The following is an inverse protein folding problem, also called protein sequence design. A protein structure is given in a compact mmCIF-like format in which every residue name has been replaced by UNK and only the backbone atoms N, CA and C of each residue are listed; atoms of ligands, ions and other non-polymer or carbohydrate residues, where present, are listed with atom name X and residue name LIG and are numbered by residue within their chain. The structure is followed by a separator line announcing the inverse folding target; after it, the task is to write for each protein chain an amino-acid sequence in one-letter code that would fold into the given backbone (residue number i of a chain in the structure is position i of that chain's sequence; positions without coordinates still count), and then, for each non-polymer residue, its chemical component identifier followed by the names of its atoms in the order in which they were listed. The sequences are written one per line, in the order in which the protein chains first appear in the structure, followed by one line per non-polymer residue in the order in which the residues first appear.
data_IF_960620910598
#
_entry.id   IF_960620910598
#
_cell.length_a   1.000
_cell.length_b   1.000
_cell.length_c   1.000
_cell.angle_alpha   90.00
_cell.angle_beta   90.00
_cell.angle_gamma   90.00
#
_symmetry.space_group_name_H-M   'P 1'
#
loop_
_entity.id
_entity.type
_entity.pdbx_description
1 polymer ?
#
# COMPACT_ATOMS: atom_id res chain seq x y z
N UNK A 1 -15.53 4.25 -0.91
CA UNK A 1 -17.16 3.55 -0.14
C UNK A 1 -17.67 4.53 0.58
N UNK A 2 -19.01 4.89 0.92
CA UNK A 2 -19.44 5.84 1.86
C UNK A 2 -19.96 4.29 2.74
N UNK A 3 -19.65 4.85 4.41
CA UNK A 3 -20.47 3.79 5.39
C UNK A 3 -21.47 2.72 4.58
N UNK A 4 -22.41 3.37 4.16
CA UNK A 4 -24.19 2.83 4.16
C UNK A 4 -23.57 1.94 2.87
N UNK A 5 -22.39 1.04 2.10
CA UNK A 5 -21.99 0.69 1.44
C UNK A 5 -20.89 -0.35 1.96
N UNK A 6 -20.49 -0.56 2.94
CA UNK A 6 -19.53 -1.59 3.99
C UNK A 6 -20.48 -2.43 4.49
N UNK A 7 -20.93 -3.89 4.02
CA UNK A 7 -21.87 -4.60 3.96
C UNK A 7 -20.65 -6.16 4.38
N UNK A 8 -21.43 -6.93 4.56
CA UNK A 8 -20.65 -8.58 5.09
C UNK A 8 -19.83 -9.28 3.66
N UNK A 9 -20.59 -8.92 2.86
CA UNK A 9 -20.14 -9.55 1.42
C UNK A 9 -19.46 -8.72 1.06
N UNK A 10 -19.55 -7.24 0.93
CA UNK A 10 -18.10 -6.33 0.47
C UNK A 10 -16.81 -6.86 1.08
N UNK A 11 -17.15 -6.61 2.53
CA UNK A 11 -16.00 -7.39 3.33
C UNK A 11 -15.54 -8.31 2.75
N UNK A 12 -16.33 -9.65 2.76
CA UNK A 12 -15.35 -10.78 2.20
C UNK A 12 -15.06 -10.82 0.96
N UNK A 13 -16.00 -10.12 -0.12
CA UNK A 13 -15.34 -9.83 -1.56
C UNK A 13 -13.97 -9.11 -1.56
N UNK A 14 -13.93 -8.71 -0.78
CA UNK A 14 -12.39 -7.50 -0.48
C UNK A 14 -11.18 -8.34 0.17
N UNK A 15 -11.45 -9.88 0.76
CA UNK A 15 -10.06 -10.49 1.29
C UNK A 15 -10.26 -12.06 0.59
N UNK A 16 -11.05 -11.93 -0.93
CA UNK A 16 -11.11 -13.25 -1.29
C UNK A 16 -10.04 -13.61 -2.55
N UNK A 17 -8.93 -14.02 -1.85
CA UNK A 17 -8.02 -14.95 -3.10
C UNK A 17 -8.42 -15.47 -3.87
N UNK A 18 -8.19 -15.33 -5.46
CA UNK A 18 -8.66 -16.15 -6.25
C UNK A 18 -8.17 -17.44 -6.18
N UNK A 19 -7.14 -18.21 -5.70
CA UNK A 19 -6.57 -19.36 -6.12
C UNK A 19 -6.93 -20.06 -4.42
N UNK A 20 -7.81 -19.19 -3.70
CA UNK A 20 -8.42 -20.22 -2.48
C UNK A 20 -9.30 -20.38 -2.35
N UNK A 21 -10.14 -19.20 -3.09
CA UNK A 21 -11.59 -18.93 -2.68
C UNK A 21 -12.60 -18.53 -4.07
N UNK A 22 -13.67 -18.97 -4.30
CA UNK A 22 -14.46 -18.82 -5.25
C UNK A 22 -15.00 -17.19 -4.98
N UNK A 23 -14.99 -16.84 -6.47
CA UNK A 23 -15.56 -15.01 -6.21
C UNK A 23 -16.77 -14.71 -5.20
N UNK A 24 -17.15 -14.04 -4.76
CA UNK A 24 -18.07 -13.64 -4.21
C UNK A 24 -19.41 -12.90 -4.98
N UNK A 25 -20.45 -13.41 -4.83
CA UNK A 25 -21.28 -12.70 -5.53
C UNK A 25 -22.62 -11.52 -4.39
N UNK A 26 -22.17 -10.45 -5.55
CA UNK A 26 -22.87 -9.45 -5.42
C UNK A 26 -23.71 -8.93 -5.98
N UNK A 27 -25.31 -8.52 -6.10
CA UNK A 27 -25.82 -8.52 -7.37
C UNK A 27 -25.66 -9.68 -8.16
N UNK A 28 -25.96 -8.73 -9.30
CA UNK A 28 -25.35 -9.86 -10.83
C UNK A 28 -23.69 -9.88 -11.24
N UNK A 29 -22.95 -9.36 -10.14
CA UNK A 29 -21.17 -9.18 -10.51
C UNK A 29 -20.71 -10.36 -9.34
N UNK A 30 -19.49 -11.08 -9.63
CA UNK A 30 -18.62 -11.48 -9.42
C UNK A 30 -17.45 -10.75 -8.84
N UNK A 31 -17.26 -10.79 -7.57
CA UNK A 31 -15.84 -9.80 -7.00
C UNK A 31 -14.52 -10.39 -6.25
N UNK A 32 -13.86 -10.62 -6.50
CA UNK A 32 -12.82 -11.05 -5.71
C UNK A 32 -11.40 -9.57 -5.28
N UNK A 33 -11.09 -10.21 -4.39
CA UNK A 33 -9.75 -9.38 -3.65
C UNK A 33 -9.47 -8.26 -4.58
N UNK A 34 -9.45 -6.53 -4.00
CA UNK A 34 -9.81 -5.69 -5.07
C UNK A 34 -7.91 -5.19 -5.31
N UNK A 35 -7.35 -5.69 -4.78
CA UNK A 35 -5.98 -5.78 -4.36
C UNK A 35 -5.09 -6.13 -5.60
N UNK A 36 -5.82 -6.71 -6.50
CA UNK A 36 -5.14 -6.94 -8.16
C UNK A 36 -5.46 -5.79 -8.90
N UNK A 37 -6.01 -4.65 -8.83
CA UNK A 37 -6.53 -3.22 -9.32
C UNK A 37 -6.22 -2.47 -8.45
N UNK A 38 -6.14 -1.91 -7.61
CA UNK A 38 -5.13 -0.98 -6.79
C UNK A 38 -5.46 -1.72 -4.82
N UNK A 39 -4.08 -1.57 -4.38
CA UNK A 39 -4.13 -1.63 -2.91
C UNK A 39 -3.08 -0.52 -2.38
N UNK A 40 -3.32 -0.12 -1.73
CA UNK A 40 -4.55 0.82 -1.50
C UNK A 40 -4.94 1.95 -2.89
N UNK A 41 -6.26 2.16 -3.15
CA UNK A 41 -6.50 2.93 -3.90
C UNK A 41 -6.05 4.80 -3.45
N UNK A 42 -5.16 5.24 -4.41
CA UNK A 42 -4.53 6.31 -3.57
C UNK A 42 -4.80 7.76 -4.44
N UNK A 43 -5.57 7.41 -5.50
CA UNK A 43 -5.87 8.66 -6.00
C UNK A 43 -7.19 8.84 -5.60
N UNK A 44 -8.55 8.56 -5.40
CA UNK A 44 -9.57 9.00 -5.50
C UNK A 44 -9.60 9.56 -3.61
N UNK A 45 -8.27 9.51 -2.81
CA UNK A 45 -8.17 10.34 -1.48
C UNK A 45 -7.65 11.33 -2.04
N UNK A 46 -6.49 11.37 -3.02
CA UNK A 46 -5.86 12.81 -3.40
C UNK A 46 -7.02 13.65 -4.25
N UNK A 47 -8.11 12.95 -5.22
CA UNK A 47 -8.99 13.97 -6.07
C UNK A 47 -10.21 14.26 -4.66
N UNK A 48 -10.93 13.37 -4.30
CA UNK A 48 -11.52 13.75 -3.36
C UNK A 48 -11.93 14.05 -2.05
N UNK A 49 -10.18 14.14 -1.49
CA UNK A 49 -10.86 14.42 0.32
C UNK A 49 -10.35 15.64 0.64
N UNK A 50 -10.71 15.85 1.89
CA UNK A 50 -10.02 17.69 2.12
C UNK A 50 -8.76 17.65 3.19
N UNK A 51 -8.07 16.48 3.18
CA UNK A 51 -7.05 16.18 4.09
C UNK A 51 -5.74 16.23 3.30
N UNK A 52 -4.53 17.01 3.65
CA UNK A 52 -3.49 17.29 3.10
C UNK A 52 -2.58 16.30 3.90
N UNK A 53 -2.62 15.43 5.15
CA UNK A 53 -2.14 14.54 5.20
C UNK A 53 -2.56 13.26 5.03
N UNK A 54 -1.81 12.25 4.67
CA UNK A 54 -2.13 10.72 4.19
C UNK A 54 -0.97 9.90 4.60
N UNK A 55 -1.67 9.16 5.57
CA UNK A 55 -0.91 7.80 5.73
C UNK A 55 -1.24 6.26 5.72
N UNK A 56 0.18 6.23 4.76
CA UNK A 56 0.08 5.39 3.77
C UNK A 56 0.47 3.91 4.84
N UNK A 57 -0.01 3.04 5.29
CA UNK A 57 0.24 1.66 6.00
C UNK A 57 0.49 0.67 4.84
N UNK A 58 1.60 -0.12 5.61
CA UNK A 58 1.97 -1.49 4.02
C UNK A 58 2.43 -2.25 4.85
N UNK A 59 2.06 -3.60 4.31
CA UNK A 59 2.59 -4.73 5.22
C UNK A 59 3.91 -5.13 4.44
N UNK A 60 3.50 -4.84 3.20
CA UNK A 60 4.87 -5.48 2.26
C UNK A 60 6.34 -4.97 2.52
N UNK A 61 7.21 -5.68 3.05
CA UNK A 61 8.63 -4.94 3.37
C UNK A 61 9.47 -5.25 2.29
N UNK A 62 9.36 -5.17 0.74
CA UNK A 62 10.29 -4.74 0.25
C UNK A 62 10.60 -6.05 -0.62
N UNK A 63 10.97 -6.46 -1.68
CA UNK A 63 11.77 -7.82 -2.27
C UNK A 63 12.62 -8.15 -1.63
N UNK A 64 12.58 -9.68 -1.90
CA UNK A 64 14.08 -10.49 -0.90
C UNK A 64 14.69 -10.02 -2.64
N UNK A 65 16.21 -9.93 -2.32
CA UNK A 65 17.35 -9.54 -3.12
C UNK A 65 17.68 -10.80 -4.14
N UNK A 66 16.99 -12.22 -2.94
CA UNK A 66 17.30 -13.56 -3.24
C UNK A 66 16.50 -14.10 -4.55
N UNK A 67 16.61 -14.79 -5.73
CA UNK A 67 15.65 -15.05 -6.90
C UNK A 67 14.65 -15.98 -6.43
N UNK A 68 13.55 -15.88 -6.70
CA UNK A 68 12.35 -16.86 -5.89
C UNK A 68 12.46 -18.29 -7.11
N UNK A 69 13.26 -19.46 -6.42
CA UNK A 69 14.25 -20.41 -6.93
C UNK A 69 12.88 -21.38 -7.00
N UNK A 70 11.66 -21.61 -6.19
CA UNK A 70 10.84 -22.61 -6.04
C UNK A 70 9.06 -22.23 -6.40
N UNK A 71 8.56 -23.02 -6.86
CA UNK A 71 6.73 -22.29 -7.01
C UNK A 71 6.28 -21.54 -6.49
N UNK A 72 5.97 -21.52 -4.67
CA UNK A 72 5.81 -21.29 -3.57
C UNK A 72 6.51 -19.94 -3.42
N UNK A 73 8.32 -19.76 -3.70
CA UNK A 73 8.33 -18.31 -3.81
C UNK A 73 8.04 -17.39 -5.24
N UNK A 74 7.81 -17.96 -6.03
CA UNK A 74 7.60 -17.64 -7.38
C UNK A 74 5.98 -17.38 -7.29
N UNK A 75 5.34 -17.65 -6.70
CA UNK A 75 3.67 -17.74 -6.04
C UNK A 75 3.57 -16.65 -5.39
N UNK A 76 4.87 -16.68 -4.45
CA UNK A 76 4.42 -15.11 -3.72
C UNK A 76 4.85 -13.76 -4.09
N UNK A 77 6.22 -13.86 -5.10
CA UNK A 77 6.64 -12.70 -5.78
C UNK A 77 5.85 -12.26 -6.72
N UNK A 78 4.80 -13.55 -7.39
CA UNK A 78 3.89 -12.43 -8.24
C UNK A 78 2.76 -12.09 -7.63
N UNK A 79 2.45 -12.46 -6.58
CA UNK A 79 0.90 -12.07 -5.70
C UNK A 79 1.86 -10.71 -4.91
N UNK A 80 3.12 -10.34 -4.54
CA UNK A 80 3.39 -9.61 -4.36
C UNK A 80 3.81 -8.00 -5.23
N UNK A 81 4.25 -8.48 -6.61
CA UNK A 81 4.38 -7.48 -7.47
C UNK A 81 2.59 -7.31 -7.79
N UNK A 82 1.75 -8.20 -8.28
CA UNK A 82 0.50 -7.48 -8.38
C UNK A 82 -0.51 -7.15 -7.04
N UNK A 83 0.00 -6.72 -6.07
CA UNK A 83 -0.36 -6.02 -5.24
C UNK A 83 0.13 -4.80 -4.47
N UNK A 84 1.51 -4.52 -5.42
CA UNK A 84 2.44 -3.46 -4.78
C UNK A 84 2.25 -2.86 -5.92
N UNK A 85 2.55 -3.21 -7.39
CA UNK A 85 2.42 -2.38 -8.77
C UNK A 85 1.36 -1.00 -9.09
N UNK A 86 0.29 -1.63 -8.69
CA UNK A 86 -1.19 -0.29 -9.01
C UNK A 86 -0.52 0.93 -8.01
N UNK A 87 -0.27 0.67 -6.76
CA UNK A 87 0.37 1.78 -5.72
C UNK A 87 1.33 2.21 -6.20
N UNK A 88 2.58 1.30 -6.78
CA UNK A 88 3.58 2.12 -6.85
C UNK A 88 3.59 3.30 -8.31
N UNK A 89 3.03 2.45 -9.34
CA UNK A 89 2.48 3.57 -10.24
C UNK A 89 1.68 5.02 -9.86
N UNK A 90 0.68 5.12 -9.10
CA UNK A 90 -0.08 5.84 -8.54
C UNK A 90 0.83 6.95 -7.93
N UNK A 91 1.76 6.15 -7.03
CA UNK A 91 2.79 7.30 -6.44
C UNK A 91 4.10 8.05 -7.27
N UNK A 92 4.40 7.56 -8.22
CA UNK A 92 5.41 7.80 -9.10
C UNK A 92 4.22 8.80 -10.17
N UNK A 93 3.23 8.43 -10.55
CA UNK A 93 2.36 9.55 -11.25
C UNK A 93 2.44 10.85 -10.40
N UNK A 94 1.74 10.71 -9.20
CA UNK A 94 1.26 11.73 -7.96
C UNK A 94 3.22 12.58 -7.95
N UNK A 95 4.01 12.05 -7.95
CA UNK A 95 5.12 13.09 -7.55
C UNK A 95 5.88 13.73 -9.03
N UNK A 96 5.09 12.89 -9.87
CA UNK A 96 5.15 13.77 -11.47
C UNK A 96 4.33 15.17 -11.28
N UNK A 97 3.28 15.09 -11.00
CA UNK A 97 2.57 15.76 -10.79
C UNK A 97 2.67 17.33 -9.95
N UNK A 98 3.28 16.49 -8.48
CA UNK A 98 3.77 17.77 -7.59
C UNK A 98 4.71 18.03 -8.26
N UNK A 99 5.99 17.81 -8.89
CA UNK A 99 6.97 18.23 -9.20
C UNK A 99 6.72 19.45 -10.31
N UNK A 100 5.65 19.02 -11.35
CA UNK A 100 5.10 19.80 -12.13
C UNK A 100 4.25 20.79 -11.86
N UNK A 101 3.53 20.97 -10.73
CA UNK A 101 2.72 22.11 -10.26
C UNK A 101 4.23 22.76 -9.38
N UNK A 102 5.19 22.09 -8.38
CA UNK A 102 6.07 22.85 -7.91
C UNK A 102 6.67 24.01 -9.30
N UNK A 103 6.90 23.47 -10.35
CA UNK A 103 7.57 24.08 -11.28
C UNK A 103 6.83 24.85 -12.09
N UNK A 104 5.34 25.05 -11.39
CA UNK A 104 4.72 26.37 -11.81
C UNK A 104 4.01 25.65 -13.17
N UNK A 105 4.03 24.66 -14.06
CA UNK A 105 3.08 24.03 -15.29
C UNK A 105 2.21 23.65 -14.81
N UNK A 106 1.55 23.36 -13.46
CA UNK A 106 0.03 22.70 -12.91
C UNK A 106 0.10 23.93 -11.83
N UNK A 107 -0.94 24.91 -12.47
CA UNK A 107 -1.69 26.20 -11.52
C UNK A 107 -2.80 26.21 -10.89
N UNK A 108 -3.42 26.70 -10.50
CA UNK A 108 -4.76 26.84 -9.96
C UNK A 108 -4.64 26.34 -8.75
N UNK A 109 -6.03 26.03 -8.03
CA UNK A 109 -6.60 24.86 -6.84
C UNK A 109 -6.21 23.66 -6.96
N UNK A 110 -6.07 23.14 -8.13
CA UNK A 110 -5.22 21.42 -8.15
C UNK A 110 -3.59 21.81 -8.06
N UNK A 111 -3.52 22.73 -8.89
CA UNK A 111 -1.53 22.56 -8.15
C UNK A 111 -1.26 23.10 -6.79
N UNK A 112 -1.85 23.75 -6.33
CA UNK A 112 -1.92 24.27 -4.92
C UNK A 112 -2.12 22.94 -4.21
N UNK A 113 -3.19 22.07 -4.09
CA UNK A 113 -3.35 21.08 -3.33
C UNK A 113 -2.46 19.85 -3.76
N UNK A 114 -2.04 19.51 -4.99
CA UNK A 114 -0.91 19.21 -4.96
C UNK A 114 0.38 19.17 -4.38
N UNK A 115 0.85 20.79 -4.04
CA UNK A 115 1.92 20.98 -3.33
C UNK A 115 1.82 21.22 -1.78
N UNK A 116 0.60 20.86 -1.24
CA UNK A 116 -0.08 20.62 -0.13
C UNK A 116 -0.34 19.40 0.71
N UNK A 117 -0.06 18.66 -0.68
CA UNK A 117 -0.60 16.94 0.40
C UNK A 117 0.99 16.32 0.48
N UNK A 118 0.80 15.82 1.63
CA UNK A 118 1.94 15.22 2.35
C UNK A 118 1.70 13.75 2.99
N UNK A 119 2.55 12.89 1.95
CA UNK A 119 2.45 11.50 2.10
C UNK A 119 3.46 10.89 3.14
N UNK A 120 2.68 10.30 4.36
CA UNK A 120 3.13 9.64 5.18
C UNK A 120 3.63 8.28 5.00
N UNK A 121 4.61 7.52 5.70
CA UNK A 121 4.52 5.96 4.88
C UNK A 121 4.78 5.34 6.25
N UNK A 122 3.83 4.22 6.74
CA UNK A 122 4.66 3.09 7.87
C UNK A 122 4.72 2.09 7.18
N UNK A 123 5.85 1.37 7.23
CA UNK A 123 5.99 0.00 6.63
C UNK A 123 6.21 -0.77 7.27
N UNK A 124 5.38 -2.26 7.59
CA UNK A 124 6.25 -3.54 8.52
C UNK A 124 7.53 -3.67 8.56
N UNK A 125 8.56 -2.74 8.03
CA UNK A 125 9.97 -3.32 7.77
C UNK A 125 10.86 -4.61 8.27
N UNK A 126 11.44 -4.64 8.72
CA UNK A 126 11.97 -5.70 9.10
C UNK A 126 11.19 -7.02 10.32
N UNK A 127 10.77 -6.15 10.74
CA UNK A 127 10.00 -7.02 11.74
C UNK A 127 9.13 -8.03 10.99
N UNK A 128 8.02 -7.23 9.88
CA UNK A 128 7.50 -8.33 8.97
C UNK A 128 8.22 -9.64 8.40
N UNK A 129 9.68 -8.93 7.54
CA UNK A 129 10.58 -9.86 7.16
C UNK A 129 10.64 -11.07 7.70
N UNK A 130 11.16 -10.83 8.98
CA UNK A 130 11.04 -12.24 10.01
C UNK A 130 10.47 -13.30 10.22
N UNK A 131 9.14 -13.02 9.85
CA UNK A 131 7.83 -14.04 9.64
C UNK A 131 7.81 -14.69 8.58
N UNK A 132 8.76 -14.52 7.65
CA UNK A 132 8.70 -15.30 6.58
C UNK A 132 7.04 -15.65 5.69
N UNK A 133 6.99 -16.33 4.38
CA UNK A 133 5.86 -16.30 3.81
C UNK A 133 4.53 -16.97 3.98
N UNK A 134 5.17 -18.28 5.00
CA UNK A 134 4.25 -19.52 5.49
C UNK A 134 3.28 -18.80 6.76
N UNK A 135 3.74 -17.50 7.16
CA UNK A 135 3.29 -17.09 8.56
C UNK A 135 1.53 -16.49 8.00
N UNK A 136 1.92 -15.58 6.64
CA UNK A 136 0.85 -15.76 5.86
C UNK A 136 -0.47 -15.87 6.02
N UNK A 137 -0.32 -17.32 6.70
CA UNK A 137 -1.95 -18.52 6.27
C UNK A 137 -2.09 -18.18 7.97
N UNK A 138 -1.30 -18.17 8.74
CA UNK A 138 -1.80 -18.01 10.42
C UNK A 138 -2.69 -17.22 11.01
N UNK A 139 -4.08 -17.74 10.77
CA UNK A 139 -4.93 -17.04 11.92
C UNK A 139 -5.09 -17.22 13.42
N UNK A 140 -3.94 -18.13 14.03
CA UNK A 140 -3.97 -18.25 15.39
C UNK A 140 -4.02 -16.89 16.14
N UNK A 141 -5.00 -16.52 17.02
CA UNK A 141 -5.01 -15.62 17.99
C UNK A 141 -4.07 -15.21 18.61
N UNK A 142 -3.24 -16.15 19.00
CA UNK A 142 -2.11 -15.33 19.77
C UNK A 142 -0.77 -14.56 18.65
N UNK A 143 -0.93 -14.80 17.63
CA UNK A 143 -0.32 -14.95 16.27
C UNK A 143 -0.59 -13.05 15.83
N UNK A 144 -2.18 -12.98 15.63
CA UNK A 144 -2.60 -11.85 15.22
C UNK A 144 -2.25 -10.87 16.68
N UNK A 145 -2.37 -11.03 18.13
CA UNK A 145 -2.53 -10.21 18.79
C UNK A 145 -0.70 -9.64 19.15
N UNK A 146 0.12 -11.04 18.62
CA UNK A 146 1.88 -10.47 18.37
C UNK A 146 1.95 -9.27 17.44
N UNK A 147 1.32 -9.61 15.80
CA UNK A 147 1.00 -8.79 15.06
C UNK A 147 0.80 -7.77 15.08
N UNK A 148 -0.30 -7.40 16.03
CA UNK A 148 -0.67 -6.08 16.33
C UNK A 148 0.10 -5.17 17.39
N UNK A 149 0.32 -5.95 18.41
CA UNK A 149 1.50 -5.32 19.35
C UNK A 149 2.65 -4.47 18.63
N UNK A 150 2.99 -5.40 17.26
CA UNK A 150 4.32 -5.12 16.41
C UNK A 150 3.71 -3.74 15.57
N UNK A 151 2.59 -3.81 15.39
CA UNK A 151 2.34 -2.41 14.42
C UNK A 151 1.85 -1.57 15.52
N UNK A 152 1.26 -1.63 16.46
CA UNK A 152 1.06 -0.53 17.98
C UNK A 152 2.46 0.28 17.95
N UNK A 153 3.51 -0.65 18.09
CA UNK A 153 4.76 -0.58 18.72
C UNK A 153 5.48 1.04 17.52
N UNK A 154 5.43 0.00 16.24
CA UNK A 154 5.68 0.65 14.95
C UNK A 154 4.89 1.77 14.71
N UNK A 155 3.75 2.41 15.26
CA UNK A 155 3.22 3.71 15.14
C UNK A 155 3.51 4.30 15.64
N UNK A 156 4.06 4.08 17.08
CA UNK A 156 4.34 5.14 17.99
C UNK A 156 6.01 5.62 17.78
N UNK A 157 6.74 4.64 17.46
CA UNK A 157 7.92 5.09 16.64
C UNK A 157 7.24 5.94 16.16
N UNK A 158 6.80 6.04 14.65
CA UNK A 158 6.59 6.64 13.71
C UNK A 158 5.87 8.16 14.20
N UNK A 159 5.36 8.48 15.41
CA UNK A 159 4.65 9.28 16.40
C UNK A 159 5.93 9.84 16.56
N UNK A 160 7.39 9.33 17.13
CA UNK A 160 8.12 9.98 17.96
C UNK A 160 9.12 10.42 17.01
N UNK A 161 8.92 9.84 15.52
CA UNK A 161 9.96 10.50 14.74
C UNK A 161 10.12 11.38 13.99
N UNK A 162 11.35 11.78 13.64
CA UNK A 162 11.43 12.74 12.79
C UNK A 162 10.91 12.62 11.56
N UNK A 163 9.78 12.07 10.89
CA UNK A 163 9.35 11.05 9.71
C UNK A 163 8.41 11.78 9.67
N UNK A 164 7.75 11.99 10.82
CA UNK A 164 6.01 12.39 11.00
C UNK A 164 5.95 13.73 10.91
N UNK A 165 7.35 14.76 11.14
CA UNK A 165 7.40 16.15 10.80
C UNK A 165 8.58 16.54 9.55
N UNK A 166 9.15 15.00 8.53
CA UNK A 166 9.98 16.10 7.52
C UNK A 166 8.94 15.00 6.31
N UNK A 167 7.89 14.45 6.56
CA UNK A 167 6.58 14.50 5.28
C UNK A 167 6.10 16.03 5.22
N UNK A 168 6.20 16.81 6.20
CA UNK A 168 6.23 18.47 5.97
C UNK A 168 7.33 19.40 4.43
N UNK A 169 8.22 18.20 3.91
CA UNK A 169 9.07 18.96 3.13
C UNK A 169 9.18 18.35 1.80
N UNK A 170 9.40 16.68 2.11
CA UNK A 170 9.71 16.31 0.19
C UNK A 170 9.08 14.52 0.47
N UNK A 171 8.43 14.36 -0.80
CA UNK A 171 8.45 12.94 -1.69
C UNK A 171 9.31 12.52 -2.75
N UNK A 172 11.08 12.50 -2.44
CA UNK A 172 11.95 11.77 -3.19
C UNK A 172 12.10 10.68 -2.78
N UNK A 173 12.22 10.00 -1.76
CA UNK A 173 12.86 9.19 -1.56
C UNK A 173 11.99 7.47 -1.75
N UNK A 174 10.69 7.72 -2.23
CA UNK A 174 9.61 6.15 -2.77
C UNK A 174 10.28 5.56 -3.71
N UNK A 175 10.85 5.57 -4.51
CA UNK A 175 10.95 5.42 -6.22
C UNK A 175 12.54 4.53 -6.30
N UNK A 176 13.38 4.28 -4.55
CA UNK A 176 14.62 4.01 -4.96
C UNK A 176 14.82 2.24 -5.05
N UNK A 177 13.87 1.50 -6.10
CA UNK A 177 14.19 0.44 -5.94
C UNK A 177 14.93 0.38 -7.84
N UNK A 178 16.33 -0.04 -7.73
CA UNK A 178 17.33 -0.07 -8.52
C UNK A 178 17.23 -0.84 -10.02
N UNK A 179 16.68 -0.20 -10.82
CA UNK A 179 16.69 -0.59 -12.52
C UNK A 179 17.57 -2.33 -12.12
N UNK A 180 17.27 -3.50 -12.44
CA UNK A 180 17.79 -4.63 -12.42
C UNK A 180 19.09 -4.47 -13.69
N UNK A 181 19.94 -4.55 -14.08
CA UNK A 181 21.20 -4.66 -14.56
C UNK A 181 20.92 -5.14 -16.12
N UNK A 182 20.67 -4.62 -17.00
CA UNK A 182 20.28 -5.28 -18.32
C UNK A 182 21.63 -5.88 -18.53
N UNK A 183 21.58 -7.16 -18.93
CA UNK A 183 21.98 -8.23 -19.12
C UNK A 183 22.43 -7.90 -21.12
#
# INVERSE_FOLDING_TARGET
FTNRQITAEAVLASATLPWLHHAVKIGDRHYWDGGFTANPPILPLLEGGKARDILLVRLDSGGSDNPPLTARAIHARLNQIMFTAPLNHDLDQFADLQRMARAGSLGGPLGRRLIETRLHTIDGGEDLRAFGQASKMNAQRGFLQELHGLGRARAETWLDSQDHREAEQSIAAASKEEPCPSS
#
